data_IF_920023646480
#
_entry.id   IF_920023646480
#
_cell.length_a   1.000
_cell.length_b   1.000
_cell.length_c   1.000
_cell.angle_alpha   90.00
_cell.angle_beta   90.00
_cell.angle_gamma   90.00
#
_symmetry.space_group_name_H-M   'P 1'
#
loop_
_entity.id
_entity.type
_entity.pdbx_description
1 polymer ?
#
# COMPACT_ATOMS: atom_id res chain seq x y z
N UNK A 1 -21.45 5.53 -12.47
CA UNK A 1 -20.87 5.67 -10.87
C UNK A 1 -20.98 7.23 -10.73
N UNK A 2 -22.36 7.63 -10.38
CA UNK A 2 -21.94 9.06 -10.67
C UNK A 2 -21.79 10.09 -9.38
N UNK A 3 -20.31 10.01 -9.15
CA UNK A 3 -20.02 11.07 -7.48
C UNK A 3 -20.24 11.85 -8.61
N UNK A 4 -20.76 12.68 -7.74
CA UNK A 4 -21.08 14.64 -8.16
C UNK A 4 -19.41 14.43 -7.88
N UNK A 5 -18.85 15.43 -8.64
CA UNK A 5 -17.60 15.87 -8.75
C UNK A 5 -16.66 16.56 -7.34
N UNK A 6 -16.48 15.38 -6.19
CA UNK A 6 -15.97 16.19 -5.21
C UNK A 6 -14.49 17.64 -5.58
N UNK A 7 -14.50 18.44 -4.58
CA UNK A 7 -13.47 19.44 -4.66
C UNK A 7 -12.36 18.84 -4.69
N UNK A 8 -11.34 19.28 -4.59
CA UNK A 8 -9.57 18.91 -3.82
C UNK A 8 -9.94 19.02 -2.60
N UNK A 9 -11.00 19.49 -2.07
CA UNK A 9 -10.74 19.88 -0.08
C UNK A 9 -11.30 18.46 0.14
N UNK A 10 -12.38 18.22 -0.36
CA UNK A 10 -13.38 17.12 0.30
C UNK A 10 -12.34 15.79 -0.57
N UNK A 11 -11.78 15.59 -1.66
CA UNK A 11 -10.87 14.25 -1.51
C UNK A 11 -9.90 13.89 -0.87
N UNK A 12 -9.16 15.51 -0.87
CA UNK A 12 -7.83 15.45 0.52
C UNK A 12 -8.74 15.11 1.91
N UNK A 13 -9.44 15.63 2.03
CA UNK A 13 -10.42 14.90 3.30
C UNK A 13 -10.12 13.16 3.29
N UNK A 14 -10.82 12.54 2.40
CA UNK A 14 -11.14 11.29 2.10
C UNK A 14 -9.69 10.63 1.96
N UNK A 15 -9.27 11.23 1.60
CA UNK A 15 -7.58 10.58 1.38
C UNK A 15 -7.07 10.49 2.53
N UNK A 16 -7.72 11.14 3.25
CA UNK A 16 -7.09 11.55 5.40
C UNK A 16 -7.37 9.95 6.00
N UNK A 17 -8.97 9.64 6.00
CA UNK A 17 -9.22 9.02 6.17
C UNK A 17 -9.20 7.47 5.67
N UNK A 18 -9.14 7.58 4.54
CA UNK A 18 -8.60 6.21 3.57
C UNK A 18 -6.83 5.71 4.48
N UNK A 19 -6.17 6.80 4.49
CA UNK A 19 -4.86 6.47 4.95
C UNK A 19 -4.59 5.81 6.25
N UNK A 20 -5.64 6.30 7.36
CA UNK A 20 -5.91 6.02 8.47
C UNK A 20 -6.17 4.60 8.57
N UNK A 21 -7.41 4.76 7.62
CA UNK A 21 -7.58 2.86 7.27
C UNK A 21 -6.64 1.76 7.37
N UNK A 22 -5.86 2.20 6.11
CA UNK A 22 -4.63 1.53 5.83
C UNK A 22 -3.38 1.24 6.55
N UNK A 23 -3.89 2.54 7.49
CA UNK A 23 -2.69 2.06 8.32
C UNK A 23 -3.05 1.35 9.88
N UNK A 24 -4.09 0.81 9.70
CA UNK A 24 -4.81 -0.21 11.10
C UNK A 24 -5.32 1.04 11.94
N UNK A 25 -6.03 1.99 11.54
CA UNK A 25 -6.28 2.98 12.41
C UNK A 25 -5.11 3.88 13.48
N UNK A 26 -3.76 3.63 12.86
CA UNK A 26 -2.64 4.51 13.58
C UNK A 26 -2.93 6.23 12.86
N UNK A 27 -2.86 7.13 14.39
CA UNK A 27 -2.72 8.40 13.84
C UNK A 27 -1.91 8.72 13.27
N UNK A 28 -0.39 8.15 12.79
CA UNK A 28 0.50 8.94 12.24
C UNK A 28 0.43 8.60 10.66
N UNK A 29 -0.89 7.45 10.04
CA UNK A 29 -1.17 6.72 9.13
C UNK A 29 0.06 5.73 8.42
N UNK A 30 0.61 5.53 9.85
CA UNK A 30 2.03 4.21 9.88
C UNK A 30 2.64 4.22 8.60
N UNK A 31 3.07 3.28 7.65
CA UNK A 31 4.29 3.35 6.64
C UNK A 31 3.31 4.42 5.39
N UNK A 32 1.89 4.02 5.38
CA UNK A 32 2.09 5.52 4.62
C UNK A 32 1.70 6.69 4.94
N UNK A 33 1.05 7.36 5.85
CA UNK A 33 2.09 8.45 6.47
C UNK A 33 3.07 8.79 6.61
N UNK A 34 4.20 8.17 7.16
CA UNK A 34 5.74 8.61 6.60
C UNK A 34 6.27 8.61 5.43
N UNK A 35 5.76 7.84 4.01
CA UNK A 35 5.33 7.85 2.96
C UNK A 35 4.97 9.53 2.54
N UNK A 36 3.83 9.87 2.53
CA UNK A 36 3.25 10.94 2.72
C UNK A 36 4.17 12.12 3.28
N UNK A 37 4.69 12.32 4.10
CA UNK A 37 5.19 13.03 4.98
C UNK A 37 6.50 13.57 4.48
N UNK A 38 7.39 12.78 4.17
CA UNK A 38 8.92 13.00 3.56
C UNK A 38 8.45 13.41 2.02
N UNK A 39 7.36 12.86 1.13
CA UNK A 39 7.13 12.98 -0.48
C UNK A 39 6.43 14.81 -0.26
N UNK A 40 5.48 15.41 1.42
CA UNK A 40 5.86 16.90 0.94
C UNK A 40 6.70 17.57 1.45
N UNK A 41 7.78 16.86 1.97
CA UNK A 41 9.25 17.98 2.52
C UNK A 41 9.80 18.20 0.71
N UNK A 42 9.63 17.37 0.18
CA UNK A 42 10.70 17.28 -1.10
C UNK A 42 9.55 17.46 -2.03
N UNK A 43 8.65 17.40 -2.13
CA UNK A 43 7.60 17.37 -3.37
C UNK A 43 6.07 17.66 -3.27
N UNK A 44 5.35 18.60 -2.40
CA UNK A 44 4.30 18.93 -2.05
C UNK A 44 3.46 18.42 -2.84
N UNK A 45 3.61 18.99 -4.12
CA UNK A 45 2.32 18.42 -5.21
C UNK A 45 2.37 16.95 -5.39
N UNK A 46 3.34 16.38 -5.54
CA UNK A 46 3.09 14.78 -5.40
C UNK A 46 2.16 14.32 -4.09
N UNK A 47 2.60 15.09 -3.00
CA UNK A 47 2.07 14.39 -1.40
C UNK A 47 0.62 14.70 -1.93
N UNK A 48 0.62 15.84 -2.81
CA UNK A 48 -0.78 16.37 -2.48
C UNK A 48 -1.42 15.09 -3.98
N UNK A 49 -1.39 14.91 -4.76
CA UNK A 49 -1.68 13.69 -5.75
C UNK A 49 -1.90 12.22 -4.96
N UNK A 50 -1.14 12.04 -4.13
CA UNK A 50 -0.96 10.82 -3.25
C UNK A 50 -2.63 10.95 -2.01
N UNK A 51 -2.26 12.53 -1.91
CA UNK A 51 -3.38 12.33 -0.85
C UNK A 51 -5.09 12.45 -1.90
N UNK A 52 -5.50 13.71 -2.19
CA UNK A 52 -6.47 13.74 -3.57
C UNK A 52 -6.87 12.35 -4.22
N UNK A 53 -6.01 12.16 -5.39
CA UNK A 53 -5.96 11.30 -6.35
C UNK A 53 -5.87 9.35 -5.43
N UNK A 54 -4.61 9.44 -5.00
CA UNK A 54 -4.21 8.04 -5.05
C UNK A 54 -5.19 7.75 -3.89
N UNK A 55 -5.38 8.03 -2.52
CA UNK A 55 -6.01 7.51 -1.18
C UNK A 55 -7.35 8.21 -1.91
N UNK A 56 -7.60 10.07 -2.13
CA UNK A 56 -9.26 10.00 -1.88
C UNK A 56 -9.81 9.44 -3.17
N UNK A 57 -9.53 9.03 -4.70
CA UNK A 57 -10.51 9.10 -6.11
C UNK A 57 -10.09 7.51 -5.83
N UNK A 58 -8.99 6.92 -5.75
CA UNK A 58 -8.88 5.55 -6.46
C UNK A 58 -8.72 4.54 -4.95
N UNK A 59 -8.11 4.48 -4.36
CA UNK A 59 -8.46 3.46 -3.34
C UNK A 59 -9.18 3.61 -2.34
N UNK A 60 -10.44 4.59 -2.14
CA UNK A 60 -11.92 4.71 -1.81
C UNK A 60 -12.42 4.67 -2.24
N UNK A 61 -12.51 4.05 -3.43
CA UNK A 61 -14.09 3.08 -4.13
C UNK A 61 -14.22 2.15 -3.62
N UNK A 62 -16.21 2.17 -3.49
CA UNK A 62 -16.15 1.06 -2.65
C UNK A 62 -16.61 -0.36 -3.33
N UNK A 63 -16.18 -0.45 -4.21
CA UNK A 63 -16.59 -1.57 -4.91
C UNK A 63 -15.48 -2.83 -4.33
N UNK A 64 -14.14 -2.38 -3.70
CA UNK A 64 -13.60 -3.49 -2.97
C UNK A 64 -12.50 -2.94 -1.98
N UNK A 65 -13.02 -3.66 -0.92
CA UNK A 65 -12.18 -3.55 0.56
C UNK A 65 -10.81 -3.39 0.39
N UNK A 66 -10.15 -2.79 1.38
CA UNK A 66 -9.02 -2.24 1.77
C UNK A 66 -7.50 -3.73 1.83
N UNK A 67 -8.60 -4.88 2.34
CA UNK A 67 -7.81 -6.09 2.34
C UNK A 67 -7.89 -6.86 0.91
N UNK A 68 -8.34 -6.62 0.18
CA UNK A 68 -8.34 -6.95 -1.42
C UNK A 68 -7.42 -6.16 -2.28
N UNK A 69 -7.23 -4.91 -1.61
CA UNK A 69 -6.71 -4.31 -2.38
C UNK A 69 -5.18 -3.81 -2.37
N UNK A 70 -5.19 -4.35 -0.60
CA UNK A 70 -3.88 -4.25 -0.43
C UNK A 70 -2.73 -5.64 -1.26
N UNK A 71 -3.43 -7.16 -1.40
CA UNK A 71 -3.31 -8.33 -1.47
C UNK A 71 -2.95 -7.63 -3.54
N UNK A 72 -3.81 -7.28 -3.75
CA UNK A 72 -3.62 -6.76 -5.21
C UNK A 72 -2.76 -6.02 -5.19
N UNK A 73 -2.36 -5.04 -4.84
CA UNK A 73 -0.95 -4.28 -5.03
C UNK A 73 0.31 -4.85 -4.53
N UNK A 74 0.62 -5.75 -3.59
CA UNK A 74 1.61 -7.01 -3.38
C UNK A 74 2.03 -7.57 -4.41
N UNK A 75 1.12 -8.21 -5.49
CA UNK A 75 0.66 -9.18 -6.33
C UNK A 75 1.52 -7.88 -7.87
N UNK A 76 1.13 -6.42 -7.89
CA UNK A 76 1.71 -6.05 -9.21
C UNK A 76 2.82 -5.71 -8.60
N UNK A 77 3.26 -4.85 -7.54
CA UNK A 77 4.21 -4.63 -7.03
C UNK A 77 5.77 -5.51 -6.73
N UNK A 78 5.35 -7.35 -6.81
CA UNK A 78 6.01 -8.17 -7.42
C UNK A 78 6.60 -7.83 -8.60
N UNK A 79 5.38 -8.16 -9.38
CA UNK A 79 5.60 -8.50 -11.07
C UNK A 79 6.58 -7.16 -11.36
N UNK A 80 6.08 -6.69 -11.05
CA UNK A 80 6.84 -5.25 -11.73
C UNK A 80 8.32 -4.82 -11.17
N UNK A 81 8.86 -5.44 -10.26
CA UNK A 81 9.99 -5.44 -9.46
C UNK A 81 9.91 -3.67 -8.87
N UNK A 82 8.88 -3.61 -7.66
CA UNK A 82 9.00 -2.05 -7.26
C UNK A 82 9.18 -2.12 -5.47
N UNK A 83 10.56 -2.59 -5.08
CA UNK A 83 10.34 -3.20 -3.78
C UNK A 83 10.28 -2.23 -2.87
N UNK A 84 10.46 -1.05 -2.58
CA UNK A 84 10.53 -0.06 -2.03
C UNK A 84 8.55 0.27 -1.81
N UNK A 85 7.44 0.25 -3.00
CA UNK A 85 6.76 0.66 -2.65
C UNK A 85 5.94 -1.23 -2.29
N UNK A 86 6.58 -2.28 -2.58
CA UNK A 86 6.04 -3.58 -1.84
C UNK A 86 6.36 -3.48 -0.52
N UNK A 87 7.31 -3.21 0.27
CA UNK A 87 7.55 -3.04 1.36
C UNK A 87 6.38 -2.21 2.41
N UNK A 88 6.02 -0.94 1.50
CA UNK A 88 5.46 -0.51 2.34
C UNK A 88 3.50 -0.31 1.81
N UNK A 89 3.44 -1.78 0.96
CA UNK A 89 1.91 -2.20 1.17
C UNK A 89 2.15 -3.56 1.71
N UNK A 90 3.31 -4.62 1.94
CA UNK A 90 3.05 -5.44 3.19
C UNK A 90 2.58 -4.65 4.43
N UNK A 91 3.78 -3.95 4.92
CA UNK A 91 2.92 -3.09 5.96
C UNK A 91 1.37 -2.67 6.08
N UNK A 92 0.85 -2.21 4.93
CA UNK A 92 -0.92 -1.82 5.02
C UNK A 92 -1.70 -3.00 5.00
N UNK A 93 -0.84 -3.69 3.88
CA UNK A 93 -1.87 -5.37 4.21
C UNK A 93 -1.92 -5.99 5.49
N UNK A 94 -0.76 -6.01 6.24
CA UNK A 94 -0.68 -6.67 7.51
C UNK A 94 -1.54 -6.16 8.31
N UNK A 95 -1.97 -4.68 8.47
CA UNK A 95 -2.36 -3.68 9.04
C UNK A 95 -4.12 -4.09 8.84
N UNK A 96 -4.11 -4.03 7.59
CA UNK A 96 -5.28 -4.96 7.06
C UNK A 96 -6.06 -6.23 7.14
N UNK A 97 -5.32 -6.88 7.99
CA UNK A 97 -5.42 -8.12 7.78
C UNK A 97 -5.67 -9.42 7.65
N UNK A 98 -4.40 -8.94 6.42
CA UNK A 98 -3.85 -10.08 5.67
C UNK A 98 -2.74 -10.73 6.61
N UNK A 99 -2.40 -11.68 6.44
CA UNK A 99 -1.39 -12.81 7.43
C UNK A 99 -0.22 -12.84 6.74
N UNK A 100 0.74 -13.15 7.26
CA UNK A 100 2.32 -13.39 6.65
C UNK A 100 2.52 -14.33 5.24
N UNK A 101 1.12 -15.53 5.86
CA UNK A 101 1.05 -17.00 4.95
C UNK A 101 0.22 -16.19 3.97
N UNK A 102 -0.67 -15.42 3.74
CA UNK A 102 -1.08 -15.04 2.66
C UNK A 102 -0.43 -14.32 1.84
N UNK A 103 0.59 -13.48 2.81
CA UNK A 103 1.78 -12.76 1.90
C UNK A 103 2.20 -13.27 1.35
N UNK A 104 3.04 -14.28 1.97
CA UNK A 104 4.26 -15.26 0.74
C UNK A 104 3.48 -16.31 -0.20
N UNK A 105 2.08 -16.68 -0.21
CA UNK A 105 1.53 -16.71 -1.15
C UNK A 105 1.17 -16.26 -2.37
N UNK A 106 0.75 -14.88 -2.09
CA UNK A 106 0.25 -14.10 -3.10
C UNK A 106 2.08 -13.91 -3.91
N UNK A 107 3.23 -13.47 -3.41
CA UNK A 107 4.51 -13.58 -3.58
C UNK A 107 4.93 -14.50 -4.73
N UNK A 108 4.05 -16.02 -4.10
CA UNK A 108 4.82 -17.42 -4.66
C UNK A 108 3.97 -17.87 -5.45
N UNK A 109 2.85 -17.41 -5.91
CA UNK A 109 1.88 -17.37 -6.96
C UNK A 109 2.84 -16.69 -8.39
N UNK A 110 3.18 -15.70 -8.03
CA UNK A 110 3.82 -14.85 -9.04
C UNK A 110 4.88 -15.52 -9.88
N UNK A 111 5.39 -16.97 -9.17
CA UNK A 111 6.44 -17.67 -9.92
C UNK A 111 5.80 -18.46 -11.43
N UNK A 112 4.42 -18.37 -10.97
CA UNK A 112 3.55 -18.55 -12.40
C UNK A 112 3.98 -17.84 -13.59
N UNK A 113 3.07 -16.21 -13.18
CA UNK A 113 2.89 -15.15 -14.15
C UNK A 113 3.73 -14.33 -14.18
N UNK A 114 4.79 -14.27 -13.87
CA UNK A 114 5.94 -13.17 -13.47
C UNK A 114 7.67 -13.82 -13.58
N UNK A 115 7.43 -15.20 -13.33
CA UNK A 115 8.93 -15.81 -12.88
C UNK A 115 9.55 -16.22 -11.74
N UNK A 116 10.44 -17.26 -11.44
CA UNK A 116 10.71 -17.36 -10.22
C UNK A 116 11.89 -16.21 -10.17
N UNK A 117 12.82 -15.51 -10.72
CA UNK A 117 13.75 -14.58 -10.15
C UNK A 117 12.60 -13.82 -9.52
N UNK A 118 11.77 -13.04 -9.90
CA UNK A 118 10.52 -12.10 -9.62
C UNK A 118 10.09 -12.31 -8.64
N UNK A 119 9.63 -13.92 -8.22
CA UNK A 119 9.52 -14.44 -6.99
C UNK A 119 9.93 -14.33 -5.99
N UNK A 120 11.32 -14.97 -5.94
CA UNK A 120 12.53 -14.46 -5.11
C UNK A 120 12.83 -13.08 -4.73
N UNK A 121 12.95 -12.20 -5.90
CA UNK A 121 12.91 -11.10 -5.10
C UNK A 121 11.88 -10.30 -3.96
N UNK A 122 10.64 -10.32 -4.50
CA UNK A 122 9.48 -10.44 -3.98
C UNK A 122 9.55 -10.91 -2.18
N UNK A 123 10.20 -12.35 -2.14
CA UNK A 123 9.83 -12.91 -0.91
C UNK A 123 11.02 -12.46 0.04
N UNK A 124 12.30 -11.80 -1.05
CA UNK A 124 12.97 -10.96 0.23
C UNK A 124 12.94 -9.79 0.59
N UNK A 125 12.30 -8.90 -0.50
CA UNK A 125 11.49 -7.70 0.33
C UNK A 125 10.26 -8.09 1.49
N UNK A 126 9.44 -9.16 1.48
CA UNK A 126 8.61 -9.57 2.27
C UNK A 126 9.80 -9.86 4.07
N UNK A 127 10.52 -11.08 3.59
CA UNK A 127 11.34 -11.02 4.26
C UNK A 127 11.89 -10.39 4.93
N UNK A 128 12.57 -9.00 4.41
CA UNK A 128 12.91 -7.58 5.29
C UNK A 128 12.12 -7.08 6.37
N UNK A 129 10.79 -7.17 5.47
CA UNK A 129 9.57 -6.25 6.39
C UNK A 129 9.19 -7.21 7.67
N UNK A 130 9.46 -8.56 7.62
CA UNK A 130 9.05 -9.77 8.67
C UNK A 130 10.28 -9.57 9.97
N UNK A 131 11.24 -9.22 9.41
CA UNK A 131 12.39 -9.22 10.49
C UNK A 131 12.88 -7.90 10.91
N UNK A 132 11.91 -6.66 10.15
CA UNK A 132 11.81 -5.89 10.86
C UNK A 132 10.98 -5.87 12.22
N UNK A 133 9.42 -6.18 11.68
CA UNK A 133 8.58 -6.58 12.60
C UNK A 133 9.03 -7.20 13.60
N UNK A 134 9.82 -7.89 13.66
CA UNK A 134 9.99 -8.80 14.67
C UNK A 134 11.40 -8.62 15.54
N UNK A 135 12.00 -7.28 15.46
CA UNK A 135 12.84 -6.74 15.64
C UNK A 135 14.24 -7.65 15.42
N UNK A 136 14.49 -7.66 14.33
CA UNK A 136 15.49 -8.92 13.60
C UNK A 136 16.75 -8.19 13.06
N UNK A 137 15.98 -6.62 12.99
CA UNK A 137 17.35 -5.76 12.20
C UNK A 137 17.91 -5.15 12.69
#
# INVERSE_FOLDING_TARGET
MNEENLTNKERYARGIEKLKELSGGSETGGAGGEMVGWLNEIAPDVSKYAMEFVLGDVLSRPALGTKTREMLNIAVLTAIQAPIELKLHINCALAAGVTRDEVIEIISQQIVYAGFPIAINGLHAAKEVFDELDGKA
#
